data_IF_723230242442
#
_entry.id   IF_723230242442
#
_cell.length_a   1.000
_cell.length_b   1.000
_cell.length_c   1.000
_cell.angle_alpha   90.00
_cell.angle_beta   90.00
_cell.angle_gamma   90.00
#
_symmetry.space_group_name_H-M   'P 1'
#
loop_
_entity.id
_entity.type
_entity.pdbx_description
1 polymer ?
#
# COMPACT_ATOMS: atom_id res chain seq x y z
N UNK A 1 -0.56 9.25 27.29
CA UNK A 1 -1.33 8.75 26.12
C UNK A 1 -2.61 7.48 26.35
N UNK A 2 -3.75 7.43 26.23
CA UNK A 2 -4.56 6.68 26.53
C UNK A 2 -4.06 5.60 25.38
N UNK A 3 -3.85 4.33 25.53
CA UNK A 3 -4.05 3.22 23.94
C UNK A 3 -5.38 3.05 23.57
N UNK A 4 -5.43 3.86 22.44
CA UNK A 4 -6.89 4.19 21.83
C UNK A 4 -7.00 2.74 21.49
N UNK A 5 -7.86 1.87 21.42
CA UNK A 5 -8.24 0.69 20.70
C UNK A 5 -8.02 0.81 19.36
N UNK A 6 -7.48 -0.29 18.86
CA UNK A 6 -6.63 -0.11 17.00
C UNK A 6 -8.33 -1.60 16.67
N UNK A 7 -9.23 -0.69 15.86
CA UNK A 7 -9.98 -1.48 14.82
C UNK A 7 -9.46 -1.86 13.57
N UNK A 8 -9.74 -2.81 12.71
CA UNK A 8 -9.02 -3.21 11.75
C UNK A 8 -10.59 -4.02 11.25
N UNK A 9 -10.31 -3.88 9.84
CA UNK A 9 -11.25 -5.09 8.68
C UNK A 9 -10.02 -5.30 7.52
N UNK A 10 -10.55 -6.45 6.98
CA UNK A 10 -9.92 -6.39 5.64
C UNK A 10 -11.00 -6.75 4.66
N UNK A 11 -10.34 -6.93 3.19
CA UNK A 11 -11.24 -6.96 2.03
C UNK A 11 -10.59 -7.98 1.14
N UNK A 12 -10.50 -9.04 1.28
CA UNK A 12 -10.01 -10.33 0.43
C UNK A 12 -11.05 -10.96 -1.02
N UNK A 13 -10.49 -11.72 -1.58
CA UNK A 13 -11.23 -12.06 -2.79
C UNK A 13 -10.08 -13.37 -3.65
N UNK A 14 -10.66 -14.14 -3.97
CA UNK A 14 -10.31 -15.37 -4.16
C UNK A 14 -10.64 -15.59 -6.14
N UNK A 15 -9.19 -15.60 -6.80
CA UNK A 15 -9.59 -15.78 -8.78
C UNK A 15 -9.21 -16.86 -8.77
N UNK A 16 -9.29 -18.00 -9.17
CA UNK A 16 -8.99 -19.36 -9.46
C UNK A 16 -7.63 -19.85 -8.30
N UNK A 17 -8.08 -20.05 -7.50
CA UNK A 17 -6.95 -20.29 -6.51
C UNK A 17 -6.63 -19.18 -5.45
N UNK A 18 -5.99 -18.02 -6.70
CA UNK A 18 -5.23 -16.76 -6.53
C UNK A 18 -5.79 -16.39 -5.28
N UNK A 19 -5.24 -16.73 -3.32
CA UNK A 19 -5.92 -15.58 -2.41
C UNK A 19 -4.78 -13.91 -2.68
N UNK A 20 -6.11 -13.14 -2.81
CA UNK A 20 -6.11 -11.93 -3.12
C UNK A 20 -6.23 -11.10 -2.11
N UNK A 21 -5.39 -10.37 -1.57
CA UNK A 21 -6.18 -8.90 -0.71
C UNK A 21 -6.04 -7.37 -0.97
N UNK A 22 -7.38 -6.63 -1.15
CA UNK A 22 -7.58 -5.55 -2.22
C UNK A 22 -7.30 -4.55 -1.03
N UNK A 23 -7.54 -4.72 0.25
CA UNK A 23 -7.42 -3.45 1.54
C UNK A 23 -7.56 -4.61 2.49
N UNK A 24 -6.74 -3.78 3.53
CA UNK A 24 -6.54 -4.26 4.91
C UNK A 24 -6.36 -2.71 5.78
N UNK A 25 -7.93 -2.56 6.95
CA UNK A 25 -7.70 -1.20 7.63
C UNK A 25 -7.65 -1.40 9.00
N UNK A 26 -6.47 -0.38 9.11
CA UNK A 26 -6.68 0.01 11.07
C UNK A 26 -7.26 1.82 11.31
N UNK A 27 -7.53 1.74 12.22
CA UNK A 27 -7.90 2.94 12.49
C UNK A 27 -8.44 2.87 13.95
N UNK A 28 -8.12 4.46 14.90
CA UNK A 28 -8.10 4.94 16.47
C UNK A 28 -9.57 5.70 16.69
N UNK A 29 -9.78 6.46 15.35
CA UNK A 29 -10.89 7.83 15.53
C UNK A 29 -11.54 7.77 13.93
N UNK A 30 -12.06 8.80 14.46
CA UNK A 30 -13.11 9.30 13.15
C UNK A 30 -12.45 10.34 12.10
N UNK A 31 -11.34 10.49 12.18
CA UNK A 31 -10.62 11.25 11.31
C UNK A 31 -10.40 10.44 9.80
N UNK A 32 -10.48 11.36 8.86
CA UNK A 32 -9.93 10.54 7.06
C UNK A 32 -8.70 9.62 7.92
N UNK A 33 -8.32 8.33 7.06
CA UNK A 33 -7.39 7.33 6.73
C UNK A 33 -6.57 7.94 5.70
N UNK A 34 -5.45 7.41 6.45
CA UNK A 34 -4.12 7.92 4.95
C UNK A 34 -4.21 6.32 4.02
N UNK A 35 -4.25 6.72 3.08
CA UNK A 35 -4.06 5.47 2.03
C UNK A 35 -2.38 5.21 1.47
N UNK A 36 -2.08 3.83 2.19
CA UNK A 36 -1.04 3.14 1.90
C UNK A 36 -0.32 2.37 1.19
N UNK A 37 -0.49 2.53 0.10
CA UNK A 37 -0.10 2.17 -1.20
C UNK A 37 1.52 1.60 -1.34
N UNK A 38 2.02 -0.27 -1.22
CA UNK A 38 3.02 -1.15 -0.76
C UNK A 38 2.38 -2.23 -1.19
N UNK A 39 3.97 -3.54 -0.95
CA UNK A 39 4.02 -4.46 -1.13
C UNK A 39 3.21 -4.98 -0.28
N UNK A 40 2.72 -6.27 -0.57
CA UNK A 40 1.19 -6.66 0.47
C UNK A 40 1.88 -7.60 1.86
N UNK A 41 1.40 -6.83 2.88
CA UNK A 41 1.81 -7.65 4.30
C UNK A 41 1.12 -9.18 4.27
N UNK A 42 2.40 -10.18 4.50
CA UNK A 42 2.37 -11.41 4.19
C UNK A 42 1.30 -11.94 4.94
N UNK A 43 1.23 -11.76 6.43
CA UNK A 43 0.25 -12.70 7.13
C UNK A 43 -0.66 -11.44 8.19
N UNK A 44 -0.41 -10.31 7.88
CA UNK A 44 -1.58 -9.77 8.47
C UNK A 44 -3.05 -9.57 7.91
N UNK A 45 -4.25 -10.25 8.87
CA UNK A 45 -5.68 -10.22 8.65
C UNK A 45 -6.20 -8.86 9.33
N UNK A 46 -7.81 -9.41 9.36
CA UNK A 46 -8.32 -8.88 10.02
C UNK A 46 -8.40 -8.62 11.49
N UNK A 47 -7.80 -9.24 12.23
CA UNK A 47 -7.47 -9.65 13.49
C UNK A 47 -5.68 -9.58 13.68
N UNK A 48 -5.10 -9.85 12.99
CA UNK A 48 -3.21 -10.55 13.25
C UNK A 48 -2.91 -8.92 12.81
N UNK A 49 -1.68 -8.18 13.25
CA UNK A 49 -0.31 -7.77 13.00
C UNK A 49 0.06 -8.41 12.51
N UNK A 50 1.20 -7.89 11.33
CA UNK A 50 2.58 -8.44 10.85
C UNK A 50 3.44 -7.21 11.19
N UNK A 51 4.69 -7.51 11.31
CA UNK A 51 5.55 -6.33 11.62
C UNK A 51 5.92 -5.08 10.87
N UNK A 52 4.95 -5.35 9.62
CA UNK A 52 4.44 -4.17 8.52
C UNK A 52 3.93 -3.26 9.09
N UNK A 53 2.63 -4.05 9.57
CA UNK A 53 1.50 -3.01 10.06
C UNK A 53 1.52 -2.66 11.42
N UNK A 54 2.52 -3.01 12.51
CA UNK A 54 2.90 -2.71 13.68
C UNK A 54 3.94 -1.19 12.92
N UNK A 55 4.82 -1.70 12.64
CA UNK A 55 5.17 -0.20 11.87
C UNK A 55 4.23 0.83 11.13
N UNK A 56 3.63 0.60 10.08
CA UNK A 56 2.70 1.25 9.57
C UNK A 56 2.34 2.29 10.94
N UNK A 57 1.15 1.48 12.05
CA UNK A 57 0.62 2.06 13.24
C UNK A 57 1.82 2.94 13.62
N UNK A 58 3.35 2.67 14.59
CA UNK A 58 4.37 3.58 14.83
C UNK A 58 4.21 5.23 13.69
N UNK A 59 4.64 4.43 12.33
CA UNK A 59 4.67 5.62 11.61
C UNK A 59 3.26 7.05 11.44
N UNK A 60 2.28 5.84 11.29
CA UNK A 60 1.30 6.86 11.26
C UNK A 60 -0.14 7.46 12.60
N UNK A 61 0.81 7.22 13.16
CA UNK A 61 0.12 7.88 14.67
C UNK A 61 0.47 9.30 14.74
N UNK A 62 1.51 9.66 14.57
CA UNK A 62 1.91 11.20 14.61
C UNK A 62 1.41 12.03 13.32
N UNK A 63 0.80 11.36 12.31
CA UNK A 63 -0.09 12.11 11.69
C UNK A 63 -1.37 12.52 11.66
N UNK A 64 -2.18 13.81 11.04
CA UNK A 64 -3.44 14.19 11.35
C UNK A 64 -4.02 13.41 10.83
N UNK A 65 -4.22 11.91 10.91
CA UNK A 65 -5.18 10.94 10.27
C UNK A 65 -5.86 10.18 11.50
N UNK A 66 -7.40 9.52 11.23
CA UNK A 66 -7.70 8.12 12.21
C UNK A 66 -7.30 7.46 11.70
N UNK A 67 -6.47 6.53 11.33
CA UNK A 67 -6.29 5.52 10.97
C UNK A 67 -5.03 5.57 9.40
N UNK A 68 -5.01 4.06 8.95
CA UNK A 68 -4.62 3.81 7.61
C UNK A 68 -5.66 2.89 6.63
N UNK A 69 -5.58 2.98 5.64
CA UNK A 69 -6.01 1.47 4.45
C UNK A 69 -4.87 1.12 4.12
N UNK A 70 -4.54 0.20 4.00
CA UNK A 70 -3.38 0.00 2.95
C UNK A 70 -3.58 -1.13 1.73
N UNK A 71 -3.97 -0.85 0.75
CA UNK A 71 -3.57 -1.11 -0.59
C UNK A 71 -2.40 -1.94 -1.15
N UNK A 72 -2.98 -2.62 -1.98
CA UNK A 72 -0.85 -3.32 -2.65
C UNK A 72 -1.16 -3.05 -4.16
N UNK A 73 0.58 -2.79 -4.31
CA UNK A 73 0.92 -2.38 -5.84
C UNK A 73 0.52 -3.68 -6.74
N UNK A 74 0.19 -5.05 -6.46
CA UNK A 74 -0.95 -6.17 -6.41
C UNK A 74 -1.44 -6.62 -5.51
N UNK A 75 -2.49 -7.16 -5.48
CA UNK A 75 -3.38 -7.86 -4.50
C UNK A 75 -2.89 -9.38 -4.11
N UNK A 76 -2.53 -9.66 -4.88
CA UNK A 76 -1.63 -11.15 -4.51
C UNK A 76 -0.97 -11.21 -3.60
N UNK A 77 -1.41 -12.24 -1.94
CA UNK A 77 -0.82 -12.69 -1.19
C UNK A 77 0.44 -13.12 -1.43
N UNK A 78 1.38 -12.91 -1.22
CA UNK A 78 2.67 -13.62 -1.27
C UNK A 78 3.63 -12.93 -0.13
N UNK A 79 4.49 -13.68 0.30
CA UNK A 79 5.46 -13.63 1.71
C UNK A 79 6.17 -13.08 0.87
N UNK A 80 7.36 -13.62 -0.23
CA UNK A 80 8.36 -12.88 -0.93
C UNK A 80 8.30 -12.41 -1.98
N UNK A 81 8.85 -11.21 -2.09
CA UNK A 81 9.09 -10.31 -3.62
C UNK A 81 9.27 -11.07 -4.86
N UNK A 82 9.66 -12.28 -5.03
CA UNK A 82 10.14 -13.26 -5.72
C UNK A 82 8.95 -14.06 -5.94
N UNK A 83 8.03 -14.06 -5.46
CA UNK A 83 6.54 -14.80 -5.38
C UNK A 83 5.80 -14.22 -6.15
N UNK A 84 5.88 -13.25 -5.77
CA UNK A 84 4.64 -12.44 -6.47
C UNK A 84 5.27 -12.36 -7.77
N UNK A 85 6.05 -11.54 -8.15
CA UNK A 85 7.53 -11.91 -9.70
C UNK A 85 6.97 -12.91 -10.06
N UNK A 86 7.16 -14.16 -9.67
CA UNK A 86 6.72 -15.28 -10.51
C UNK A 86 4.88 -15.80 -10.48
N UNK A 87 4.55 -14.99 -9.47
CA UNK A 87 3.07 -15.27 -9.94
C UNK A 87 2.87 -14.04 -10.87
N UNK A 88 2.63 -13.07 -11.19
CA UNK A 88 2.94 -12.52 -12.05
C UNK A 88 2.91 -13.21 -13.34
N UNK A 89 4.75 -13.40 -14.13
CA UNK A 89 4.35 -14.15 -14.74
C UNK A 89 3.91 -15.26 -15.53
N UNK A 90 3.50 -15.93 -14.52
CA UNK A 90 2.78 -17.08 -14.90
C UNK A 90 1.22 -16.92 -15.04
N UNK A 91 0.64 -15.30 -14.58
CA UNK A 91 -0.48 -15.17 -14.66
C UNK A 91 -0.68 -14.12 -15.82
N UNK A 92 0.37 -13.87 -16.35
CA UNK A 92 0.50 -12.89 -17.64
C UNK A 92 0.27 -13.84 -18.72
N UNK A 93 1.58 -14.79 -18.58
CA UNK A 93 0.91 -16.00 -19.72
C UNK A 93 -0.07 -16.91 -19.90
N UNK A 94 -0.35 -17.59 -18.92
CA UNK A 94 -1.37 -18.58 -18.91
C UNK A 94 -2.64 -17.97 -18.93
N UNK A 95 -3.12 -16.90 -18.11
CA UNK A 95 -4.47 -16.45 -17.65
C UNK A 95 -4.70 -14.36 -17.84
N UNK A 96 -4.09 -14.09 -18.87
CA UNK A 96 -3.86 -12.61 -19.29
C UNK A 96 -5.28 -12.26 -18.53
N UNK A 97 -6.78 -12.45 -19.10
CA UNK A 97 -7.68 -11.96 -18.94
C UNK A 97 -8.11 -12.30 -17.42
N UNK A 98 -7.94 -12.94 -16.58
CA UNK A 98 -7.92 -13.00 -15.00
C UNK A 98 -7.11 -12.00 -14.09
N UNK A 99 -6.00 -11.76 -14.72
CA UNK A 99 -4.83 -11.45 -14.42
C UNK A 99 -5.46 -9.96 -14.60
N UNK A 100 -5.30 -9.35 -15.66
CA UNK A 100 -6.48 -7.89 -16.24
C UNK A 100 -7.19 -7.49 -15.45
N UNK A 101 -8.07 -9.03 -15.01
CA UNK A 101 -9.76 -8.62 -14.41
C UNK A 101 -9.05 -7.91 -12.93
N UNK A 102 -8.18 -8.92 -12.16
CA UNK A 102 -7.84 -8.39 -10.85
C UNK A 102 -7.12 -7.12 -10.65
N UNK A 103 -6.28 -6.93 -11.83
CA UNK A 103 -5.87 -4.82 -11.98
C UNK A 103 -6.49 -4.13 -12.03
N UNK A 104 -7.62 -4.42 -12.60
CA UNK A 104 -8.82 -3.43 -13.04
C UNK A 104 -9.36 -3.71 -11.71
N UNK A 105 -9.84 -4.51 -11.33
CA UNK A 105 -10.65 -3.79 -9.75
C UNK A 105 -9.82 -3.30 -8.64
N UNK A 106 -8.79 -4.01 -8.61
CA UNK A 106 -7.58 -3.25 -7.53
C UNK A 106 -7.41 -2.06 -7.65
N UNK A 107 -7.04 -1.77 -9.49
CA UNK A 107 -6.81 -0.24 -9.38
C UNK A 107 -8.17 1.01 -9.50
N UNK A 108 -9.67 0.25 -10.02
CA UNK A 108 -10.65 1.25 -9.62
C UNK A 108 -10.38 0.97 -7.82
N UNK A 109 -10.48 0.19 -6.70
CA UNK A 109 -10.56 0.48 -5.68
C UNK A 109 -9.52 1.28 -5.03
N UNK A 110 -8.02 1.18 -5.65
CA UNK A 110 -7.07 2.27 -5.20
C UNK A 110 -7.90 3.73 -5.64
N UNK A 111 -8.16 4.14 -6.62
CA UNK A 111 -8.94 5.89 -7.10
C UNK A 111 -10.07 5.68 -5.75
N UNK A 112 -11.04 4.94 -5.80
CA UNK A 112 -12.10 5.64 -4.57
C UNK A 112 -11.85 5.81 -3.14
N UNK A 113 -10.71 4.71 -2.87
CA UNK A 113 -10.08 5.16 -1.42
C UNK A 113 -9.30 6.27 -1.79
N UNK A 114 -8.71 6.55 -3.08
CA UNK A 114 -7.59 7.98 -2.87
C UNK A 114 -8.48 8.87 -2.84
N UNK A 115 -9.87 9.18 -3.21
CA UNK A 115 -10.62 9.87 -3.13
C UNK A 115 -10.80 10.51 -1.71
N UNK A 116 -11.06 9.82 -0.81
CA UNK A 116 -11.73 9.82 0.46
C UNK A 116 -10.67 10.37 1.64
N UNK A 117 -9.06 9.79 1.18
CA UNK A 117 -8.32 9.71 2.02
C UNK A 117 -7.56 10.92 1.82
N UNK A 118 -7.12 10.85 3.37
CA UNK A 118 -6.51 12.63 3.80
C UNK A 118 -5.18 12.99 3.26
N UNK A 119 -4.65 11.31 3.56
CA UNK A 119 -3.05 11.75 3.22
C UNK A 119 -2.73 9.86 2.04
N UNK A 120 -1.98 10.62 1.01
CA UNK A 120 -2.04 9.27 0.10
C UNK A 120 -0.33 8.86 -0.02
N UNK A 121 -0.17 7.52 0.59
CA UNK A 121 1.66 7.29 0.99
C UNK A 121 1.96 6.22 0.01
N UNK A 122 3.07 6.30 -0.28
CA UNK A 122 3.96 5.31 -1.15
C UNK A 122 5.08 4.47 -0.24
N UNK A 123 4.60 3.16 -0.24
CA UNK A 123 6.20 2.26 0.62
C UNK A 123 6.42 1.11 0.04
N UNK A 124 6.14 1.00 -1.51
CA UNK A 124 6.55 -0.18 -2.68
C UNK A 124 8.10 -0.34 -2.75
N UNK A 125 9.16 -0.04 -2.00
CA UNK A 125 10.52 -0.44 -2.31
C UNK A 125 10.55 0.30 -3.67
N UNK A 126 11.59 -1.16 -4.42
CA UNK A 126 11.83 -1.11 -5.97
C UNK A 126 11.40 -1.79 -6.40
N UNK A 127 9.82 -2.10 -6.08
CA UNK A 127 8.71 -2.89 -6.68
C UNK A 127 8.08 -2.44 -8.16
N UNK A 128 7.49 -1.11 -7.86
CA UNK A 128 6.70 -0.04 -8.96
C UNK A 128 7.32 -0.33 -10.46
N UNK A 129 8.42 0.13 -10.01
CA UNK A 129 9.14 0.04 -11.97
C UNK A 129 9.37 -1.11 -12.48
N UNK A 130 8.95 -2.14 -11.94
CA UNK A 130 8.90 -3.37 -12.29
C UNK A 130 7.73 -4.05 -12.74
N UNK A 131 6.37 -3.28 -12.87
CA UNK A 131 5.12 -3.47 -12.85
C UNK A 131 4.16 -2.79 -14.42
N UNK A 132 3.45 -4.11 -15.04
CA UNK A 132 3.19 -3.37 -16.27
C UNK A 132 1.87 -2.52 -16.11
N UNK A 133 1.37 -2.25 -15.12
CA UNK A 133 0.18 -1.00 -14.32
C UNK A 133 1.20 -0.27 -13.76
N UNK A 134 1.99 0.19 -14.17
CA UNK A 134 2.68 1.36 -12.91
C UNK A 134 1.98 2.81 -13.10
N UNK A 135 1.91 2.50 -14.59
CA UNK A 135 1.27 4.90 -14.48
C UNK A 135 -0.05 4.46 -14.59
N UNK A 136 -0.53 3.18 -14.53
CA UNK A 136 -2.29 3.38 -14.17
C UNK A 136 -2.38 3.74 -13.27
N UNK A 137 -1.51 2.69 -11.81
CA UNK A 137 -1.27 2.76 -10.56
C UNK A 137 -1.06 3.87 -9.88
N UNK A 138 -0.24 4.68 -10.26
CA UNK A 138 0.37 6.17 -10.53
C UNK A 138 -1.06 7.00 -10.37
N UNK A 139 -1.65 7.07 -11.46
CA UNK A 139 -2.67 7.84 -11.59
C UNK A 139 -4.19 7.91 -11.17
N UNK A 140 -4.05 6.23 -10.70
CA UNK A 140 -5.71 5.82 -9.86
C UNK A 140 -4.94 6.65 -8.50
N UNK A 141 -3.87 6.51 -7.82
CA UNK A 141 -3.20 6.77 -6.42
C UNK A 141 -3.41 8.53 -6.23
N UNK A 142 -3.20 9.06 -6.92
CA UNK A 142 -2.85 10.78 -7.32
C UNK A 142 -4.16 11.49 -7.91
N UNK A 143 -5.17 10.74 -7.86
CA UNK A 143 -6.56 10.73 -9.16
C UNK A 143 -6.33 11.64 -10.05
N UNK A 144 -5.03 11.44 -11.51
CA UNK A 144 -4.70 11.34 -12.18
C UNK A 144 -3.67 12.90 -12.36
N UNK A 145 -2.86 12.57 -11.19
CA UNK A 145 -1.45 13.88 -10.63
C UNK A 145 -2.29 14.79 -9.86
N UNK A 146 -3.79 15.41 -9.55
CA UNK A 146 -4.15 15.89 -8.99
C UNK A 146 -3.55 16.27 -7.54
N UNK A 147 -3.15 15.10 -6.94
CA UNK A 147 -2.54 14.90 -5.68
C UNK A 147 -1.59 14.75 -5.44
N UNK A 148 -0.59 14.88 -4.53
CA UNK A 148 0.28 15.03 -4.26
C UNK A 148 0.65 13.40 -3.38
N UNK A 149 1.67 12.41 -3.94
CA UNK A 149 2.29 11.20 -3.29
C UNK A 149 3.35 11.45 -2.34
N UNK A 150 3.04 10.94 -0.75
CA UNK A 150 4.01 11.14 0.16
C UNK A 150 4.74 9.93 0.37
N UNK A 151 5.84 9.68 1.06
CA UNK A 151 6.76 8.76 1.41
C UNK A 151 7.04 9.13 3.07
N UNK A 152 7.12 7.56 3.68
CA UNK A 152 7.84 7.60 4.75
C UNK A 152 9.34 8.25 4.66
N UNK A 153 9.75 7.83 4.14
CA UNK A 153 11.39 8.05 3.29
C UNK A 153 11.99 7.43 2.02
N UNK A 154 12.66 8.04 1.72
CA UNK A 154 13.43 7.68 0.53
C UNK A 154 14.53 6.93 0.50
N UNK A 155 14.85 5.49 -0.60
CA UNK A 155 16.14 5.30 -0.61
C UNK A 155 17.40 6.17 -1.55
N UNK A 156 18.10 5.91 -1.37
CA UNK A 156 19.36 6.60 -1.82
C UNK A 156 19.26 6.95 -3.51
N UNK A 157 18.12 6.01 -4.12
CA UNK A 157 17.96 6.07 -5.41
C UNK A 157 16.47 6.46 -5.77
N UNK A 158 16.22 7.17 -4.73
CA UNK A 158 14.74 8.05 -4.84
C UNK A 158 13.44 6.95 -4.62
N UNK A 159 13.79 5.90 -4.51
CA UNK A 159 12.43 5.10 -4.37
C UNK A 159 11.51 4.61 -2.79
N UNK A 160 10.61 5.12 -2.73
CA UNK A 160 10.17 5.20 -1.47
C UNK A 160 10.21 3.78 -0.64
N UNK A 161 10.81 3.99 1.04
CA UNK A 161 11.02 2.71 1.70
C UNK A 161 9.63 2.25 1.90
N UNK A 162 9.90 0.69 1.88
CA UNK A 162 8.91 -0.42 2.72
C UNK A 162 9.19 -0.30 4.33
N UNK A 163 8.07 -0.14 5.13
CA UNK A 163 7.98 -0.17 6.61
C UNK A 163 8.77 -1.32 7.44
N UNK A 164 9.42 -2.68 6.25
CA UNK A 164 10.31 -3.41 6.88
C UNK A 164 11.42 -2.97 6.75
N UNK A 165 11.95 -1.55 5.75
CA UNK A 165 13.70 -1.63 5.63
C UNK A 165 14.34 -1.87 7.30
N UNK A 166 15.47 -2.12 7.59
CA UNK A 166 15.90 -2.84 8.28
C UNK A 166 17.07 -2.01 8.61
N UNK A 167 17.87 -2.07 9.68
CA UNK A 167 19.64 -1.86 10.04
C UNK A 167 19.77 0.02 9.77
N UNK A 168 20.92 0.23 9.23
CA UNK A 168 21.00 1.52 8.84
C UNK A 168 19.45 1.95 7.73
N UNK A 169 18.71 1.10 7.39
CA UNK A 169 17.95 1.88 6.00
C UNK A 169 16.49 1.77 6.62
N UNK A 170 16.27 1.35 8.33
CA UNK A 170 15.45 1.50 9.03
C UNK A 170 14.27 3.26 8.67
N UNK A 171 13.69 3.28 8.86
CA UNK A 171 12.37 4.33 8.87
C UNK A 171 12.68 5.13 10.31
N UNK A 172 13.36 5.69 10.90
CA UNK A 172 13.24 6.82 11.76
C UNK A 172 11.80 7.38 12.83
N UNK A 173 11.72 7.66 13.61
CA UNK A 173 10.72 7.92 14.47
C UNK A 173 10.64 9.29 14.02
N UNK A 174 8.98 10.27 14.04
CA UNK A 174 8.76 11.51 14.07
C UNK A 174 9.61 12.07 12.95
N UNK A 175 9.65 11.35 11.67
CA UNK A 175 9.80 12.18 10.51
C UNK A 175 8.34 12.81 9.76
N UNK A 176 8.78 14.14 9.56
CA UNK A 176 7.67 14.44 8.52
C UNK A 176 7.54 13.29 7.05
N UNK A 177 6.47 13.78 6.73
CA UNK A 177 6.38 12.87 5.68
C UNK A 177 7.29 13.76 4.21
N UNK A 178 7.94 12.73 3.33
CA UNK A 178 8.37 13.40 2.12
C UNK A 178 7.44 13.79 0.76
N UNK A 179 7.19 14.17 0.55
CA UNK A 179 6.36 14.74 -0.80
C UNK A 179 7.89 14.11 -1.71
N UNK A 180 7.29 12.22 -2.75
CA UNK A 180 7.61 11.66 -3.41
C UNK A 180 7.27 12.25 -4.81
N UNK A 181 6.40 12.93 -4.98
CA UNK A 181 5.63 13.28 -6.24
C UNK A 181 5.22 14.10 -5.66
N UNK A 182 5.51 15.41 -6.26
CA UNK A 182 4.15 16.52 -6.57
C UNK A 182 2.99 16.70 -7.17
N UNK A 183 1.63 17.24 -7.20
CA UNK A 183 0.59 17.51 -8.12
C UNK A 183 1.18 18.02 -9.08
N UNK A 184 0.58 17.62 -10.57
CA UNK A 184 0.63 18.38 -11.35
C UNK A 184 -0.10 19.50 -11.25
N UNK A 185 0.40 20.88 -11.71
CA UNK A 185 -0.54 22.40 -11.78
C UNK A 185 -1.35 22.17 -12.73
#
# INVERSE_FOLDING_TARGET
>A
MTDRLVSGSAEFGEVRGWQLRFRLDRWWDERPRALVCMANPSHAGIERNDPTIWNLLRLSRPLPVGGFTVVNVEPFIASAPADLRKWRHQAIATRPRDYNAIQRHNLRLIRELSATAAIRIVAWGQLLPVLPHASRLLRALSLDFNEPLHAFALTRDGCPKHPLARGRHRIQDCRELVVWRAALP
#
